data_IF_510849455575
#
_entry.id   IF_510849455575
#
_cell.length_a   1.000
_cell.length_b   1.000
_cell.length_c   1.000
_cell.angle_alpha   90.00
_cell.angle_beta   90.00
_cell.angle_gamma   90.00
#
_symmetry.space_group_name_H-M   'P 1'
#
loop_
_entity.id
_entity.type
_entity.pdbx_description
1 polymer ?
#
# COMPACT_ATOMS: atom_id res chain seq x y z
N UNK A 1 19.10 7.96 -15.36
CA UNK A 1 18.36 9.32 -14.17
C UNK A 1 17.83 8.45 -13.44
N UNK A 2 18.00 8.39 -12.41
CA UNK A 2 17.25 7.56 -11.55
C UNK A 2 15.90 8.16 -11.01
N UNK A 3 14.82 7.55 -11.25
CA UNK A 3 13.69 7.81 -11.19
C UNK A 3 13.36 7.30 -9.49
N UNK A 4 12.96 8.17 -8.67
CA UNK A 4 12.73 8.42 -6.92
C UNK A 4 11.16 7.21 -7.08
N UNK A 5 10.66 6.40 -6.95
CA UNK A 5 9.81 6.06 -6.94
C UNK A 5 8.58 6.75 -5.70
N UNK A 6 8.82 7.69 -5.10
CA UNK A 6 7.86 7.92 -4.36
C UNK A 6 7.37 9.44 -4.63
N UNK A 7 7.77 9.41 -6.33
CA UNK A 7 7.18 10.27 -6.84
C UNK A 7 6.01 9.97 -8.00
N UNK A 8 5.48 8.65 -7.87
CA UNK A 8 4.74 7.89 -8.71
C UNK A 8 2.98 8.14 -7.92
N UNK A 9 2.12 8.06 -8.42
CA UNK A 9 0.75 8.56 -8.30
C UNK A 9 0.50 7.11 -7.43
N UNK A 10 -0.26 6.87 -6.48
CA UNK A 10 -0.93 5.89 -5.70
C UNK A 10 -1.03 4.17 -6.59
N UNK A 11 -1.65 4.61 -7.87
CA UNK A 11 -2.05 3.17 -8.60
C UNK A 11 -0.71 2.80 -9.63
N UNK A 12 -0.17 3.80 -9.62
CA UNK A 12 1.22 3.05 -10.31
C UNK A 12 2.40 2.33 -8.82
N UNK A 13 2.22 2.90 -7.51
CA UNK A 13 3.17 2.35 -6.26
C UNK A 13 1.74 1.09 -6.20
N UNK A 14 0.70 0.78 -6.45
CA UNK A 14 0.25 -0.03 -6.12
C UNK A 14 0.42 -1.18 -7.19
N UNK A 15 0.45 -1.09 -8.44
CA UNK A 15 0.96 -2.04 -9.98
C UNK A 15 2.57 -2.86 -9.34
N UNK A 16 3.34 -1.70 -8.82
CA UNK A 16 5.03 -1.74 -8.60
C UNK A 16 5.21 -2.69 -7.05
N UNK A 17 4.33 -2.54 -6.39
CA UNK A 17 4.12 -3.45 -4.98
C UNK A 17 3.74 -4.88 -5.44
N UNK A 18 2.65 -5.24 -6.42
CA UNK A 18 2.47 -5.98 -6.77
C UNK A 18 3.51 -6.64 -7.83
N UNK A 19 3.95 -6.33 -8.93
CA UNK A 19 5.03 -6.98 -9.40
C UNK A 19 6.00 -7.23 -8.69
N UNK A 20 6.56 -6.14 -8.03
CA UNK A 20 7.85 -6.73 -7.25
C UNK A 20 7.24 -8.24 -6.27
N UNK A 21 6.57 -8.14 -5.74
CA UNK A 21 5.98 -9.30 -5.06
C UNK A 21 6.35 -10.58 -5.98
N UNK A 22 5.30 -10.49 -6.90
CA UNK A 22 5.15 -11.41 -8.00
C UNK A 22 6.72 -11.84 -8.90
N UNK A 23 7.91 -11.08 -8.68
CA UNK A 23 8.97 -11.36 -9.40
C UNK A 23 9.82 -11.71 -8.31
N UNK A 24 9.47 -11.53 -6.94
CA UNK A 24 10.52 -12.46 -5.96
C UNK A 24 9.88 -13.52 -5.64
N UNK A 25 8.48 -13.92 -6.14
CA UNK A 25 7.95 -15.58 -6.07
C UNK A 25 8.38 -16.03 -7.01
N UNK A 26 8.77 -15.54 -8.49
CA UNK A 26 9.07 -16.14 -9.85
C UNK A 26 10.39 -16.90 -9.54
N UNK A 27 10.99 -16.16 -8.10
CA UNK A 27 12.32 -16.54 -7.44
C UNK A 27 13.84 -15.71 -7.47
N UNK A 28 13.74 -14.44 -8.08
CA UNK A 28 14.14 -13.47 -8.33
C UNK A 28 14.78 -12.89 -6.82
N UNK A 29 16.12 -12.44 -6.89
CA UNK A 29 16.68 -11.94 -5.51
C UNK A 29 16.02 -10.24 -4.94
N UNK A 30 15.39 -10.55 -4.08
CA UNK A 30 14.81 -9.48 -3.38
C UNK A 30 15.24 -8.08 -3.66
N UNK A 31 16.37 -7.96 -2.84
CA UNK A 31 17.27 -6.79 -2.96
C UNK A 31 17.48 -6.25 -4.58
N UNK A 32 17.62 -6.69 -5.70
CA UNK A 32 17.71 -6.65 -7.19
C UNK A 32 16.63 -6.11 -7.52
N UNK A 33 15.22 -6.67 -7.27
CA UNK A 33 14.00 -6.11 -7.35
C UNK A 33 13.81 -5.15 -7.05
N UNK A 34 13.81 -4.76 -5.92
CA UNK A 34 13.55 -3.58 -5.14
C UNK A 34 14.64 -2.51 -5.60
N UNK A 35 15.98 -2.91 -6.24
CA UNK A 35 16.72 -1.53 -6.28
C UNK A 35 16.03 -1.33 -8.13
N UNK A 36 15.62 -2.56 -8.58
CA UNK A 36 15.38 -1.90 -9.91
C UNK A 36 14.14 -1.16 -10.57
N UNK A 37 13.27 -0.99 -8.86
CA UNK A 37 12.05 -0.23 -8.89
C UNK A 37 12.90 1.55 -8.24
N UNK A 38 13.77 1.56 -7.90
CA UNK A 38 14.54 2.25 -7.08
C UNK A 38 14.22 2.75 -5.61
N UNK A 39 13.53 1.34 -5.10
CA UNK A 39 13.08 1.77 -3.79
C UNK A 39 14.31 1.57 -2.82
N UNK A 40 14.04 1.46 -1.19
CA UNK A 40 15.15 1.09 -0.15
C UNK A 40 15.16 -0.29 -0.13
N UNK A 41 15.76 -1.37 -0.14
CA UNK A 41 15.98 -2.80 -0.01
C UNK A 41 14.85 -3.32 1.46
N UNK A 42 14.55 -2.07 2.20
CA UNK A 42 13.66 -2.72 3.18
C UNK A 42 12.52 -2.52 3.18
N UNK A 43 11.52 -1.78 1.59
CA UNK A 43 10.69 -1.89 1.50
C UNK A 43 10.04 -3.45 1.13
N UNK A 44 10.72 -4.07 0.22
CA UNK A 44 10.25 -5.17 -0.27
C UNK A 44 10.29 -6.48 0.76
N UNK A 45 10.89 -6.64 2.08
CA UNK A 45 10.56 -7.03 2.82
C UNK A 45 9.23 -6.99 3.98
N UNK A 46 8.92 -5.70 4.21
CA UNK A 46 7.69 -5.20 4.53
C UNK A 46 6.40 -5.74 3.72
N UNK A 47 7.00 -5.73 2.45
CA UNK A 47 5.76 -5.99 1.39
C UNK A 47 5.51 -7.77 1.45
N UNK A 48 6.73 -8.33 1.39
CA UNK A 48 6.45 -9.76 1.77
C UNK A 48 6.19 -10.27 2.60
N UNK A 49 6.18 -9.38 4.01
CA UNK A 49 5.55 -9.75 5.41
C UNK A 49 3.68 -9.80 5.13
N UNK A 50 3.77 -7.92 4.25
CA UNK A 50 2.03 -7.45 4.29
C UNK A 50 1.62 -9.10 3.28
N UNK A 51 1.96 -9.57 2.54
CA UNK A 51 1.67 -10.47 1.46
C UNK A 51 1.90 -11.23 2.25
N UNK A 52 2.07 -12.24 3.22
CA UNK A 52 2.31 -13.07 3.56
C UNK A 52 1.63 -13.37 4.94
N UNK A 53 0.67 -12.11 5.30
CA UNK A 53 -0.44 -12.59 6.26
C UNK A 53 -1.51 -13.42 5.91
N UNK A 54 -1.64 -14.18 7.26
CA UNK A 54 -2.52 -14.98 6.67
C UNK A 54 -4.49 -14.33 6.53
N UNK A 55 -5.27 -14.78 6.03
CA UNK A 55 -6.74 -14.18 5.75
C UNK A 55 -6.48 -12.62 4.97
N UNK A 56 -5.74 -11.87 4.84
CA UNK A 56 -5.44 -11.19 3.59
C UNK A 56 -4.45 -11.51 2.25
N UNK A 57 -3.24 -12.02 2.63
CA UNK A 57 -2.35 -12.00 1.43
C UNK A 57 -2.51 -10.90 0.46
N UNK A 58 -2.08 -11.35 -0.68
CA UNK A 58 -1.53 -9.97 -2.01
C UNK A 58 -2.60 -8.89 -1.59
N UNK A 59 -3.55 -9.37 -1.32
CA UNK A 59 -4.80 -8.13 -1.23
C UNK A 59 -4.49 -6.82 0.10
N UNK A 60 -3.03 -6.84 0.68
CA UNK A 60 -2.80 -6.32 1.53
C UNK A 60 -1.99 -5.33 1.02
N UNK A 61 -1.46 -5.37 -0.39
CA UNK A 61 -0.93 -4.37 -1.21
C UNK A 61 -1.19 -3.68 -1.65
N UNK A 62 -2.64 -3.53 -1.97
CA UNK A 62 -3.40 -2.70 -2.67
C UNK A 62 -3.63 -1.62 -1.96
N UNK A 63 -3.89 -0.12 -2.69
CA UNK A 63 -4.04 1.16 -2.43
C UNK A 63 -5.48 1.29 -1.42
N UNK A 64 -5.53 2.35 -0.42
CA UNK A 64 -7.14 2.07 -0.04
C UNK A 64 -7.11 3.19 0.32
N UNK A 65 -8.20 3.95 -0.05
CA UNK A 65 -9.02 5.46 0.20
C UNK A 65 -8.70 5.77 1.77
N UNK A 66 -7.71 7.10 2.02
CA UNK A 66 -8.05 7.30 3.42
C UNK A 66 -9.17 7.95 3.81
N UNK A 67 -9.57 7.22 4.35
CA UNK A 67 -11.04 6.95 5.04
C UNK A 67 -11.44 8.59 5.75
N UNK A 68 -10.02 9.47 6.44
CA UNK A 68 -10.15 10.51 7.06
C UNK A 68 -10.35 10.24 8.48
N UNK A 69 -10.51 11.30 9.54
CA UNK A 69 -10.56 11.49 10.87
C UNK A 69 -12.31 10.74 10.88
N UNK A 70 -12.36 9.38 12.39
CA UNK A 70 -13.69 8.83 12.43
C UNK A 70 -14.37 10.23 12.42
N UNK A 71 -16.22 9.98 12.79
CA UNK A 71 -17.03 10.85 13.20
C UNK A 71 -17.08 11.12 14.75
N UNK A 72 -16.92 12.24 15.44
CA UNK A 72 -17.23 12.45 16.72
C UNK A 72 -18.89 11.67 16.95
N UNK A 73 -19.22 12.59 16.33
CA UNK A 73 -20.81 12.14 16.65
C UNK A 73 -21.36 11.08 15.79
N UNK A 74 -22.46 10.43 16.94
CA UNK A 74 -23.75 9.55 16.12
C UNK A 74 -24.50 10.21 14.94
N UNK A 75 -24.82 9.03 14.00
CA UNK A 75 -25.91 9.96 13.79
C UNK A 75 -27.09 10.44 13.82
N UNK A 76 -27.26 10.01 14.88
CA UNK A 76 -28.78 11.25 15.39
C UNK A 76 -28.00 12.36 16.11
N UNK A 77 -27.17 12.53 16.76
CA UNK A 77 -26.24 13.55 16.88
C UNK A 77 -25.75 14.84 15.97
N UNK A 78 -25.54 14.36 14.57
CA UNK A 78 -25.28 15.03 13.46
C UNK A 78 -26.91 15.65 13.09
N UNK A 79 -27.81 14.66 12.75
CA UNK A 79 -29.19 15.44 12.80
C UNK A 79 -29.69 16.57 13.74
N UNK A 80 -29.66 16.35 15.21
CA UNK A 80 -30.08 17.25 16.29
C UNK A 80 -29.06 18.44 15.87
N UNK A 81 -27.86 18.87 15.93
CA UNK A 81 -27.20 19.71 15.08
C UNK A 81 -27.48 20.57 13.71
N UNK A 82 -27.75 19.63 13.08
CA UNK A 82 -28.26 20.03 11.71
C UNK A 82 -29.65 21.14 11.45
N UNK A 83 -30.47 20.65 12.69
CA UNK A 83 -31.85 21.14 12.92
C UNK A 83 -31.81 22.48 14.33
N UNK A 84 -30.99 22.92 14.04
CA UNK A 84 -30.75 24.18 14.89
C UNK A 84 -30.39 25.44 13.94
#
# INVERSE_FOLDING_TARGET
MKRDGRRFDHRTLETIRLMAVERVREGEAASSVIASYGFSRTTIYKWLSAASKPGVGVKALRSRPATGRPRRLTPRQEQQVLRW
#
